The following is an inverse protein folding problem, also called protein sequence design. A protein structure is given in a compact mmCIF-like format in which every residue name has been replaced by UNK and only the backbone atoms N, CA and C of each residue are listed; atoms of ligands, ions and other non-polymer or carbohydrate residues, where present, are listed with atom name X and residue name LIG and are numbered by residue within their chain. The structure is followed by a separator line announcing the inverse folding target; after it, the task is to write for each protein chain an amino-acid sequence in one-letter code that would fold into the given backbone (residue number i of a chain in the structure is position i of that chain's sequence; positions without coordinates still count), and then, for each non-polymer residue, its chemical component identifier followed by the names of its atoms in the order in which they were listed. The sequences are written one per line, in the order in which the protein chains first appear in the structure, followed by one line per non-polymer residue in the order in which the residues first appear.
data_IF_169889623574
#
_entry.id   IF_169889623574
#
_cell.length_a   1.000
_cell.length_b   1.000
_cell.length_c   1.000
_cell.angle_alpha   90.00
_cell.angle_beta   90.00
_cell.angle_gamma   90.00
#
_symmetry.space_group_name_H-M   'P 1'
#
loop_
_entity.id
_entity.type
_entity.pdbx_description
1 polymer ?
#
# COMPACT_ATOMS: atom_id res chain seq x y z
N UNK A 1 15.81 12.97 0.02
CA UNK A 1 15.01 11.83 0.71
C UNK A 1 13.62 12.14 1.15
N UNK A 2 12.55 11.59 0.76
CA UNK A 2 11.01 12.14 0.95
C UNK A 2 10.97 11.85 2.50
N UNK A 3 10.21 12.11 3.01
CA UNK A 3 9.53 12.10 4.36
C UNK A 3 7.92 12.45 4.63
N UNK A 4 7.19 12.17 5.53
CA UNK A 4 5.90 12.75 5.56
C UNK A 4 5.12 11.07 4.70
N UNK A 5 4.83 12.29 3.21
CA UNK A 5 3.60 11.41 2.99
C UNK A 5 4.24 10.59 1.41
N UNK A 6 4.43 9.48 1.35
CA UNK A 6 5.39 8.86 0.36
C UNK A 6 4.33 8.70 -0.99
N UNK A 7 2.77 8.30 0.00
CA UNK A 7 1.84 8.21 -1.52
C UNK A 7 0.48 8.31 -1.05
N UNK A 8 -0.52 8.07 -2.33
CA UNK A 8 -1.82 7.92 -1.74
C UNK A 8 -2.78 7.96 -3.06
N UNK A 9 -3.65 6.76 -2.86
CA UNK A 9 -4.87 6.69 -3.47
C UNK A 9 -6.14 6.75 -3.51
N UNK A 10 -6.73 6.64 -4.22
CA UNK A 10 -8.49 6.75 -4.32
C UNK A 10 -8.70 5.37 -5.10
N UNK A 11 -8.57 4.14 -4.33
CA UNK A 11 -8.73 2.69 -4.87
C UNK A 11 -9.98 2.36 -5.81
N UNK A 12 -9.69 2.29 -7.13
CA UNK A 12 -10.80 1.84 -7.83
C UNK A 12 -10.74 0.37 -7.31
N UNK A 13 -12.04 -0.08 -7.84
CA UNK A 13 -12.47 -1.49 -7.37
C UNK A 13 -11.87 -2.44 -8.51
N UNK A 14 -11.09 -3.83 -7.67
CA UNK A 14 -10.85 -4.72 -8.38
C UNK A 14 -9.13 -4.67 -8.91
N UNK A 15 -8.59 -3.60 -8.84
CA UNK A 15 -7.35 -3.06 -9.81
C UNK A 15 -5.81 -3.03 -9.06
N UNK A 16 -4.87 -3.25 -9.20
CA UNK A 16 -3.56 -2.88 -8.39
C UNK A 16 -3.61 -1.79 -8.60
N UNK A 17 -3.05 -0.87 -8.09
CA UNK A 17 -2.77 0.18 -7.29
C UNK A 17 -1.46 0.45 -6.87
N UNK A 18 -0.14 1.05 -7.55
CA UNK A 18 1.08 1.37 -7.36
C UNK A 18 1.31 2.84 -6.01
N UNK A 19 1.18 2.60 -5.12
CA UNK A 19 1.26 3.60 -3.93
C UNK A 19 2.42 4.52 -4.07
N UNK A 20 3.70 3.53 -4.07
CA UNK A 20 5.26 4.54 -4.29
C UNK A 20 5.83 3.10 -4.85
N UNK A 21 7.05 4.15 -5.42
CA UNK A 21 8.28 3.32 -5.54
C UNK A 21 9.24 3.65 -4.99
N UNK A 22 9.99 2.86 -4.58
CA UNK A 22 11.43 2.81 -4.11
C UNK A 22 12.87 3.89 -4.93
N UNK A 23 13.39 5.02 -4.64
CA UNK A 23 13.89 5.60 -5.68
C UNK A 23 15.34 4.22 -5.33
N UNK A 24 15.86 4.69 -6.59
CA UNK A 24 17.19 2.87 -7.01
C UNK A 24 18.08 3.41 -5.95
N UNK A 25 18.73 4.24 -4.95
CA UNK A 25 19.67 4.67 -4.16
C UNK A 25 19.10 4.74 -2.63
N UNK A 26 18.32 3.99 -2.13
CA UNK A 26 17.56 4.23 -0.93
C UNK A 26 17.03 3.42 -0.57
N UNK A 27 16.53 2.86 0.45
CA UNK A 27 15.61 2.64 1.62
C UNK A 27 14.04 3.40 1.35
N UNK A 28 12.89 2.58 2.18
CA UNK A 28 12.32 3.35 2.64
C UNK A 28 11.78 2.69 3.87
N UNK A 29 11.62 3.08 5.04
CA UNK A 29 10.64 2.89 6.10
C UNK A 29 9.45 3.39 6.39
N UNK A 30 8.30 2.53 5.61
CA UNK A 30 6.95 3.13 5.67
C UNK A 30 6.49 2.23 6.50
N UNK A 31 5.00 3.32 7.01
CA UNK A 31 3.36 2.54 7.28
C UNK A 31 2.52 2.55 6.21
N UNK A 32 1.31 2.27 5.73
CA UNK A 32 0.55 2.00 4.91
C UNK A 32 -0.77 1.82 5.77
N UNK A 33 -1.64 2.74 5.60
CA UNK A 33 -3.32 2.54 5.73
C UNK A 33 -4.17 2.54 4.92
N UNK A 34 -5.17 1.75 5.04
CA UNK A 34 -6.58 1.44 4.11
C UNK A 34 -7.62 2.51 5.45
N UNK A 35 -8.41 2.92 4.66
CA UNK A 35 -9.77 3.57 4.68
C UNK A 35 -11.01 2.90 3.93
N UNK A 36 -11.74 1.96 4.65
CA UNK A 36 -12.88 1.95 3.86
C UNK A 36 -13.56 3.14 3.97
N UNK A 37 -14.01 4.07 3.03
CA UNK A 37 -14.94 5.28 3.33
C UNK A 37 -16.65 5.11 2.81
N UNK A 38 -16.62 3.36 2.36
CA UNK A 38 -17.48 3.14 2.27
C UNK A 38 -19.13 2.52 2.88
N UNK A 39 -19.60 1.89 2.65
CA UNK A 39 -20.95 1.43 3.15
C UNK A 39 -21.02 -0.30 3.54
N UNK A 40 -19.78 -0.21 2.78
CA UNK A 40 -20.01 -2.20 2.55
C UNK A 40 -18.50 -2.63 3.31
N UNK A 41 -18.08 -3.86 3.24
CA UNK A 41 -17.32 -4.52 3.54
C UNK A 41 -16.38 -4.91 2.35
N UNK A 42 -15.50 -4.59 2.20
CA UNK A 42 -14.22 -4.76 1.03
C UNK A 42 -13.36 -5.92 1.50
N UNK A 43 -12.68 -6.50 0.42
CA UNK A 43 -11.12 -6.91 0.76
C UNK A 43 -9.93 -5.99 0.39
N UNK A 44 -9.27 -6.65 0.89
CA UNK A 44 -7.80 -5.49 0.63
C UNK A 44 -6.61 -6.86 0.37
N UNK A 45 -5.47 -6.33 -0.44
CA UNK A 45 -4.36 -6.61 -0.50
C UNK A 45 -3.43 -6.18 -0.43
N UNK A 46 -2.05 -5.99 0.10
CA UNK A 46 -1.28 -5.14 0.19
C UNK A 46 -0.16 -5.85 -0.01
N UNK A 47 0.86 -5.25 -0.91
CA UNK A 47 2.35 -6.04 -1.30
C UNK A 47 3.17 -4.82 -1.18
N UNK A 48 4.83 -5.69 -1.32
CA UNK A 48 6.06 -5.12 -1.43
C UNK A 48 6.40 -5.92 -3.26
N UNK A 49 7.03 -5.64 -4.05
CA UNK A 49 7.14 -6.11 -5.06
C UNK A 49 7.70 -5.30 -6.60
N UNK A 50 8.23 -6.24 -7.17
CA UNK A 50 9.15 -5.41 -8.55
C UNK A 50 8.56 -5.12 -9.67
N UNK A 51 7.24 -5.32 -9.68
CA UNK A 51 6.40 -4.82 -10.78
C UNK A 51 4.85 -4.45 -10.41
N UNK A 52 4.09 -3.46 -11.17
CA UNK A 52 2.95 -3.60 -10.70
C UNK A 52 1.75 -4.46 -10.44
N UNK A 53 2.19 -6.08 -10.42
CA UNK A 53 1.49 -6.87 -10.87
C UNK A 53 1.71 -7.86 -10.29
N UNK A 54 1.83 -7.86 -8.61
CA UNK A 54 2.02 -8.45 -7.43
C UNK A 54 2.31 -10.13 -8.02
N UNK A 55 3.34 -10.93 -7.22
CA UNK A 55 3.59 -12.46 -6.93
C UNK A 55 2.71 -13.00 -5.93
N UNK A 56 2.33 -14.51 -5.73
CA UNK A 56 1.37 -14.71 -4.73
C UNK A 56 2.66 -14.84 -3.33
N UNK A 57 3.97 -14.54 -3.78
CA UNK A 57 5.12 -14.51 -2.78
C UNK A 57 5.00 -12.98 -2.47
N UNK A 58 4.83 -11.96 -2.61
CA UNK A 58 5.01 -10.86 -2.25
C UNK A 58 3.65 -9.73 -1.67
N UNK A 59 2.78 -10.67 -1.09
CA UNK A 59 1.94 -10.36 -0.46
C UNK A 59 2.34 -10.14 1.19
N UNK A 60 1.92 -8.87 1.34
CA UNK A 60 1.66 -8.75 3.44
C UNK A 60 0.46 -9.05 3.62
N UNK A 61 -0.31 -8.30 2.72
CA UNK A 61 -1.81 -8.96 3.44
C UNK A 61 -2.42 -9.51 2.11
N UNK A 62 -3.21 -10.43 2.18
CA UNK A 62 -4.49 -11.07 1.18
C UNK A 62 -5.67 -11.10 1.63
N UNK A 63 -6.68 -10.82 0.62
CA UNK A 63 -7.90 -10.93 0.99
C UNK A 63 -8.57 -11.02 1.99
N UNK A 64 -8.12 -9.51 3.30
CA UNK A 64 -8.08 -9.37 4.24
C UNK A 64 -9.56 -8.23 4.34
N UNK A 65 -10.86 -8.62 4.92
CA UNK A 65 -11.64 -8.07 5.21
C UNK A 65 -11.66 -6.74 6.23
N UNK A 66 -12.24 -5.89 5.42
CA UNK A 66 -12.47 -4.35 5.75
C UNK A 66 -13.49 -4.25 6.01
N UNK A 67 -14.01 -3.89 7.19
CA UNK A 67 -15.53 -3.48 7.70
C UNK A 67 -15.73 -2.02 7.36
N UNK A 68 -16.94 -1.16 7.17
CA UNK A 68 -17.49 -0.01 6.53
C UNK A 68 -17.04 0.68 7.41
N UNK A 69 -16.41 2.10 7.13
CA UNK A 69 -15.67 3.47 8.24
C UNK A 69 -14.66 2.97 9.04
N UNK A 70 -13.97 1.54 9.11
CA UNK A 70 -12.96 0.91 9.96
C UNK A 70 -11.50 1.30 9.33
N UNK A 71 -10.33 0.64 9.61
CA UNK A 71 -8.65 1.26 9.23
C UNK A 71 -8.32 -0.09 9.05
N UNK A 72 -7.56 -0.44 8.13
CA UNK A 72 -6.27 -1.17 8.53
C UNK A 72 -4.93 -0.31 8.27
N UNK A 73 -4.20 -0.23 9.18
CA UNK A 73 -2.71 -0.01 9.36
C UNK A 73 -1.38 -1.21 9.36
N UNK A 74 -0.66 -1.08 8.37
CA UNK A 74 0.45 -1.88 8.58
C UNK A 74 1.69 -0.90 8.87
N UNK A 75 2.81 -1.12 9.56
CA UNK A 75 3.59 -0.36 10.17
C UNK A 75 4.67 -1.35 10.06
N UNK A 76 5.97 -0.54 9.62
CA UNK A 76 7.77 -0.96 9.81
C UNK A 76 7.66 -1.67 8.99
N UNK A 77 7.18 -1.59 7.68
CA UNK A 77 7.25 -2.17 6.15
C UNK A 77 8.63 -1.24 5.61
N UNK A 78 10.02 -2.27 5.49
CA UNK A 78 10.93 -2.06 4.60
C UNK A 78 10.59 -2.06 3.29
N UNK A 79 11.02 -1.26 2.92
CA UNK A 79 10.78 -1.04 1.10
C UNK A 79 12.23 -1.22 0.67
N UNK A 80 12.94 -1.75 -0.24
CA UNK A 80 14.33 -1.62 -0.57
C UNK A 80 14.06 -1.41 -2.03
N UNK A 81 15.36 -0.21 -2.53
CA UNK A 81 15.37 0.20 -3.85
C UNK A 81 14.92 -0.20 -5.03
N UNK A 82 14.07 0.15 -5.38
CA UNK A 82 13.47 -0.02 -7.00
C UNK A 82 12.29 -0.77 -6.43
N UNK A 83 11.84 -1.04 -5.43
CA UNK A 83 10.62 -2.17 -4.87
C UNK A 83 9.73 -1.25 -4.28
N UNK A 84 7.98 -1.37 -5.17
CA UNK A 84 6.94 -0.48 -5.38
C UNK A 84 6.45 -1.49 -3.80
N UNK A 85 5.51 -0.29 -3.49
CA UNK A 85 3.88 -0.23 -2.38
C UNK A 85 2.84 -0.67 -3.49
N UNK A 86 2.24 -1.63 -3.52
CA UNK A 86 1.21 -2.22 -4.53
C UNK A 86 -0.13 -2.37 -3.78
N UNK A 87 -1.28 -1.39 -3.79
CA UNK A 87 -2.21 -2.23 -2.96
C UNK A 87 -3.43 -2.29 -4.12
N UNK A 88 -4.85 -2.65 -3.27
CA UNK A 88 -5.94 -3.71 -4.24
C UNK A 88 -7.12 -3.45 -2.94
N UNK A 89 -8.42 -2.98 -3.55
CA UNK A 89 -9.56 -3.00 -2.80
C UNK A 89 -10.56 -3.78 -3.99
N UNK A 90 -11.10 -4.80 -3.52
CA UNK A 90 -12.14 -5.26 -4.55
C UNK A 90 -13.34 -4.30 -4.27
N UNK A 91 -13.67 -3.18 -4.79
CA UNK A 91 -14.16 -2.01 -4.45
C UNK A 91 -13.73 -0.80 -4.41
N UNK A 92 -14.54 0.16 -5.13
CA UNK A 92 -14.11 1.50 -4.62
C UNK A 92 -14.40 2.45 -3.33
N UNK A 93 -14.06 3.19 -2.86
CA UNK A 93 -13.87 4.20 -1.77
C UNK A 93 -13.24 4.13 -0.28
N UNK A 94 -11.95 3.11 -1.09
CA UNK A 94 -10.95 2.82 -0.12
C UNK A 94 -9.73 3.96 -0.30
N UNK A 95 -9.77 4.61 0.81
CA UNK A 95 -8.17 5.46 0.79
C UNK A 95 -7.03 4.60 1.42
N UNK A 96 -6.27 4.52 0.47
CA UNK A 96 -4.66 4.22 0.81
C UNK A 96 -3.93 5.30 0.62
N UNK A 97 -3.09 5.41 2.02
CA UNK A 97 -1.99 6.30 2.42
C UNK A 97 -0.33 5.63 2.77
N UNK A 98 0.70 6.04 2.23
CA UNK A 98 1.84 5.43 2.29
C UNK A 98 2.71 6.49 3.32
N UNK A 99 2.87 6.17 4.08
CA UNK A 99 4.10 7.38 5.38
C UNK A 99 4.87 6.74 5.26
N UNK A 100 6.09 7.86 5.26
CA UNK A 100 7.77 7.25 5.46
C UNK A 100 8.47 8.36 5.54
N UNK A 101 10.10 7.83 5.45
CA UNK A 101 10.92 8.13 5.18
C UNK A 101 12.11 7.12 4.29
N UNK A 102 12.30 7.76 3.60
CA UNK A 102 13.79 7.26 2.67
C UNK A 102 14.78 7.93 3.53
N UNK A 103 15.77 6.68 3.33
CA UNK A 103 17.10 6.71 4.00
C UNK A 103 18.14 6.11 2.87
N UNK A 104 19.46 6.94 2.51
CA UNK A 104 20.37 6.36 1.87
C UNK A 104 20.61 4.92 2.51
N UNK A 105 21.09 4.10 1.30
CA UNK A 105 21.31 2.83 2.11
C UNK A 105 23.25 2.77 2.49
#
# INVERSE_FOLDING_TARGET
MATGRLGTADLTGATNTDIYTCPASTYAVASVNFVNRGNAVVLLRLAICDTSTPGADEYIEYDVELNPKNVLERTGIVVDAGKKIVAYASSSNVSVVAMGIETTA
#
